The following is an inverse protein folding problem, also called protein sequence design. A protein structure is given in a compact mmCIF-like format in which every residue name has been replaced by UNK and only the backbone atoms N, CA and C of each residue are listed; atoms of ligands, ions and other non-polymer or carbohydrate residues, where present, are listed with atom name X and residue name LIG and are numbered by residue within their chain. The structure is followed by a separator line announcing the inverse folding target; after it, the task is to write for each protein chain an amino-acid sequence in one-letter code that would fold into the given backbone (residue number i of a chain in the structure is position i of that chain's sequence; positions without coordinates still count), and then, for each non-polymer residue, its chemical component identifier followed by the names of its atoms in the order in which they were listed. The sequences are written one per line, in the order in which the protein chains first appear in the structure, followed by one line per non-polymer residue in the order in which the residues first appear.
data_IF_851672760113
#
_entry.id   IF_851672760113
#
_cell.length_a   1.000
_cell.length_b   1.000
_cell.length_c   1.000
_cell.angle_alpha   90.00
_cell.angle_beta   90.00
_cell.angle_gamma   90.00
#
_symmetry.space_group_name_H-M   'P 1'
#
loop_
_entity.id
_entity.type
_entity.pdbx_description
1 polymer ?
#
# COMPACT_ATOMS: atom_id res chain seq x y z
N UNK A 1 -23.49 -35.02 -59.07
CA UNK A 1 -23.19 -34.85 -57.75
C UNK A 1 -21.66 -34.15 -57.47
N UNK A 2 -21.81 -33.92 -56.07
CA UNK A 2 -21.06 -33.23 -55.49
C UNK A 2 -19.60 -32.42 -55.97
N UNK A 3 -19.34 -31.04 -55.82
CA UNK A 3 -17.93 -30.68 -54.60
C UNK A 3 -18.59 -29.46 -53.88
N UNK A 4 -18.82 -29.60 -52.68
CA UNK A 4 -18.87 -28.66 -51.98
C UNK A 4 -17.12 -28.18 -51.65
N UNK A 5 -17.18 -27.23 -51.72
CA UNK A 5 -15.80 -25.97 -51.12
C UNK A 5 -16.05 -25.53 -49.88
N UNK A 6 -15.62 -25.97 -49.30
CA UNK A 6 -15.10 -25.72 -47.53
C UNK A 6 -13.75 -24.53 -47.41
N UNK A 7 -14.43 -23.07 -47.30
CA UNK A 7 -14.03 -22.06 -46.99
C UNK A 7 -13.22 -22.02 -45.60
N UNK A 8 -12.30 -22.22 -45.68
CA UNK A 8 -11.33 -22.07 -44.02
C UNK A 8 -10.95 -20.48 -44.41
N UNK A 9 -11.80 -20.07 -42.88
CA UNK A 9 -11.29 -18.79 -42.53
C UNK A 9 -9.94 -18.63 -41.43
N UNK A 10 -9.46 -17.72 -42.05
CA UNK A 10 -7.85 -16.95 -41.37
C UNK A 10 -8.39 -15.80 -41.11
N UNK A 11 -9.25 -15.85 -39.86
CA UNK A 11 -8.99 -14.67 -39.04
C UNK A 11 -7.53 -13.65 -38.28
N UNK A 12 -7.27 -13.15 -39.09
CA UNK A 12 -5.73 -12.32 -38.95
C UNK A 12 -6.02 -11.55 -37.47
N UNK A 13 -5.80 -12.28 -36.36
CA UNK A 13 -5.60 -11.42 -35.18
C UNK A 13 -4.76 -9.79 -35.55
N UNK A 14 -5.35 -8.64 -35.31
CA UNK A 14 -4.75 -7.71 -35.42
C UNK A 14 -4.45 -7.42 -34.37
N UNK A 15 -2.96 -7.97 -34.19
CA UNK A 15 -1.70 -7.99 -32.76
C UNK A 15 -1.44 -5.75 -32.87
N UNK A 16 -2.44 -4.97 -31.80
CA UNK A 16 -2.35 -3.83 -31.69
C UNK A 16 -0.79 -3.44 -31.57
N UNK A 17 -0.02 -2.97 -31.57
CA UNK A 17 1.54 -2.62 -31.03
C UNK A 17 1.13 -1.98 -29.89
N UNK A 18 1.56 -2.92 -29.13
CA UNK A 18 2.47 -1.79 -27.40
C UNK A 18 2.81 -0.75 -27.80
N UNK A 19 2.36 0.17 -27.04
CA UNK A 19 3.48 1.50 -26.82
C UNK A 19 5.17 1.44 -26.58
N UNK A 20 5.82 0.52 -27.77
CA UNK A 20 7.00 0.40 -27.54
C UNK A 20 7.31 1.75 -28.24
N UNK A 21 8.16 2.49 -27.67
CA UNK A 21 8.65 3.85 -28.21
C UNK A 21 8.29 4.97 -27.49
N UNK A 22 7.61 5.33 -25.98
CA UNK A 22 7.68 6.30 -25.71
C UNK A 22 7.88 5.94 -23.75
N UNK A 23 8.56 6.90 -22.74
CA UNK A 23 8.82 7.00 -21.63
C UNK A 23 8.01 8.09 -20.92
N UNK A 24 7.31 7.29 -19.76
CA UNK A 24 7.04 8.86 -19.09
C UNK A 24 7.42 8.47 -17.39
N UNK A 25 7.95 9.57 -17.44
CA UNK A 25 8.30 10.33 -16.29
C UNK A 25 7.52 11.37 -15.52
N UNK A 26 7.63 10.83 -13.96
CA UNK A 26 6.84 11.69 -12.63
C UNK A 26 8.26 12.09 -12.55
N UNK A 27 7.40 13.63 -12.10
CA UNK A 27 8.23 14.88 -12.21
C UNK A 27 7.72 15.32 -10.35
N UNK A 28 8.13 14.49 -9.16
CA UNK A 28 7.54 14.76 -8.10
C UNK A 28 7.03 16.24 -7.71
N UNK A 29 8.43 17.00 -7.10
CA UNK A 29 8.50 18.57 -7.07
C UNK A 29 7.63 19.50 -8.35
N UNK A 30 7.76 18.85 -9.24
CA UNK A 30 7.22 19.52 -10.45
C UNK A 30 5.81 19.17 -10.68
N UNK A 31 5.36 18.29 -10.02
CA UNK A 31 3.78 18.22 -10.41
C UNK A 31 3.17 17.78 -11.61
N UNK A 32 3.81 17.12 -12.32
CA UNK A 32 4.02 16.95 -13.67
C UNK A 32 4.67 15.82 -14.34
N UNK A 33 4.03 15.31 -15.69
CA UNK A 33 4.50 13.62 -16.17
C UNK A 33 5.06 14.30 -17.39
N UNK A 34 6.11 13.89 -17.71
CA UNK A 34 7.00 14.27 -19.32
C UNK A 34 6.82 12.68 -19.72
N UNK A 35 6.81 13.03 -20.87
CA UNK A 35 6.74 11.70 -22.07
C UNK A 35 8.29 12.38 -22.99
N UNK A 36 8.76 11.03 -23.27
CA UNK A 36 10.06 11.15 -23.66
C UNK A 36 9.71 9.93 -24.64
N UNK A 37 10.04 10.20 -26.07
CA UNK A 37 10.52 9.35 -27.02
C UNK A 37 11.83 8.90 -26.79
N UNK A 38 11.58 6.83 -26.61
CA UNK A 38 12.09 5.91 -25.90
C UNK A 38 13.88 5.56 -26.73
N UNK A 39 14.12 6.31 -27.98
CA UNK A 39 15.26 6.24 -28.87
C UNK A 39 15.90 7.52 -29.07
N UNK A 40 15.25 8.51 -29.30
CA UNK A 40 15.91 9.66 -28.91
C UNK A 40 16.29 10.36 -27.50
N UNK A 41 15.39 10.02 -26.44
CA UNK A 41 15.62 10.50 -25.42
C UNK A 41 14.82 11.80 -25.49
N UNK A 42 14.07 12.54 -26.50
CA UNK A 42 13.34 14.03 -26.87
C UNK A 42 12.18 13.89 -26.09
N UNK A 43 11.87 15.08 -25.31
CA UNK A 43 10.99 15.26 -24.51
C UNK A 43 10.08 15.72 -25.58
N UNK A 44 9.06 14.59 -25.75
CA UNK A 44 7.78 14.65 -26.58
C UNK A 44 6.72 15.51 -26.15
N UNK A 45 6.18 15.52 -24.75
CA UNK A 45 5.58 16.30 -24.20
C UNK A 45 5.20 16.24 -22.19
N UNK A 46 5.21 17.55 -21.59
CA UNK A 46 5.05 17.38 -20.15
C UNK A 46 3.55 17.77 -19.94
N UNK A 47 2.50 17.38 -19.09
CA UNK A 47 1.17 17.41 -18.77
C UNK A 47 1.18 17.47 -17.11
N UNK A 48 0.11 18.38 -16.54
CA UNK A 48 0.17 18.37 -14.90
C UNK A 48 -0.38 17.02 -14.64
N UNK A 49 -0.29 16.30 -13.09
CA UNK A 49 -0.02 15.12 -13.14
C UNK A 49 -0.80 15.21 -11.65
N UNK A 50 -0.99 16.24 -10.95
CA UNK A 50 -1.47 16.48 -9.34
C UNK A 50 0.01 16.92 -8.67
N UNK A 51 -0.26 16.79 -7.21
CA UNK A 51 0.40 17.28 -6.67
C UNK A 51 1.63 16.05 -5.77
N UNK A 52 2.73 16.08 -6.19
CA UNK A 52 3.96 14.88 -6.10
C UNK A 52 3.45 13.57 -6.97
N UNK A 53 3.87 13.78 -7.87
CA UNK A 53 3.52 12.07 -8.69
C UNK A 53 4.71 10.92 -8.47
N UNK A 54 4.32 10.15 -7.74
CA UNK A 54 5.46 9.02 -7.59
C UNK A 54 4.66 7.81 -8.73
N UNK A 55 4.32 6.91 -8.52
CA UNK A 55 3.79 6.02 -9.28
C UNK A 55 3.16 6.52 -10.64
N UNK A 56 3.83 5.61 -11.49
CA UNK A 56 2.94 6.12 -12.65
C UNK A 56 3.00 4.25 -13.26
N UNK A 57 1.90 3.71 -14.07
CA UNK A 57 1.23 2.85 -14.94
C UNK A 57 0.59 2.64 -16.04
N UNK A 58 1.25 2.30 -16.80
CA UNK A 58 0.30 2.29 -18.25
C UNK A 58 -0.53 1.27 -18.22
N UNK A 59 -1.85 1.26 -18.47
CA UNK A 59 -3.35 0.32 -18.78
C UNK A 59 -2.41 -0.82 -20.03
N UNK A 60 -2.68 -2.36 -19.75
CA UNK A 60 -2.51 -3.18 -20.91
C UNK A 60 -2.37 -2.85 -22.12
N UNK A 61 -3.58 -1.83 -22.66
CA UNK A 61 -4.03 -1.47 -23.93
C UNK A 61 -3.24 -0.58 -24.59
N UNK A 62 -2.57 0.19 -23.87
CA UNK A 62 -1.83 1.55 -23.39
C UNK A 62 -2.66 2.63 -23.70
N UNK A 63 -3.87 2.81 -23.29
CA UNK A 63 -4.68 4.15 -23.46
C UNK A 63 -5.03 4.75 -22.47
N UNK A 64 -4.43 4.44 -21.41
CA UNK A 64 -4.80 4.63 -20.03
C UNK A 64 -3.19 4.60 -19.12
N UNK A 65 -3.28 5.88 -18.64
CA UNK A 65 -1.73 6.09 -17.48
C UNK A 65 -2.45 6.38 -16.16
N UNK A 66 -2.04 5.62 -15.23
CA UNK A 66 -2.15 5.50 -13.74
C UNK A 66 -1.20 6.54 -12.97
N UNK A 67 -1.64 7.34 -12.42
CA UNK A 67 -0.33 7.99 -12.07
C UNK A 67 -1.06 8.51 -10.77
N UNK A 68 -0.20 8.01 -9.35
CA UNK A 68 -0.27 8.59 -7.92
C UNK A 68 0.14 9.84 -7.68
N UNK A 69 -0.48 10.68 -7.12
CA UNK A 69 -0.24 12.43 -6.94
C UNK A 69 -0.20 12.27 -5.17
N UNK A 70 0.87 12.05 -4.57
CA UNK A 70 0.82 11.53 -3.13
C UNK A 70 0.07 12.62 -2.13
N UNK A 71 0.24 13.84 -2.12
CA UNK A 71 -0.01 15.14 -1.44
C UNK A 71 -1.18 15.58 -1.93
N UNK A 72 -2.52 15.09 -2.86
CA UNK A 72 -3.32 15.84 -3.55
C UNK A 72 -4.61 15.19 -2.74
N UNK A 73 -5.29 14.68 -1.91
CA UNK A 73 -5.85 13.94 -0.93
C UNK A 73 -7.50 14.57 -1.29
N UNK A 74 -8.03 14.06 -3.08
CA UNK A 74 -9.10 14.23 -3.36
C UNK A 74 -9.66 13.38 -4.95
N UNK A 75 -10.50 13.19 -5.37
CA UNK A 75 -10.85 12.25 -6.70
C UNK A 75 -12.31 12.84 -6.69
N UNK A 76 -12.55 13.48 -8.17
CA UNK A 76 -13.72 14.03 -9.05
C UNK A 76 -13.83 12.95 -10.62
N UNK A 77 -14.84 13.35 -10.96
CA UNK A 77 -15.32 12.39 -12.29
C UNK A 77 -16.43 13.14 -12.93
N UNK A 78 -16.07 13.70 -14.07
CA UNK A 78 -17.34 14.37 -15.14
C UNK A 78 -17.08 13.75 -16.47
N UNK A 79 -17.96 13.40 -17.53
CA UNK A 79 -18.15 13.62 -18.73
C UNK A 79 -19.40 14.51 -19.49
N UNK A 80 -19.18 14.30 -20.89
CA UNK A 80 -20.21 15.28 -21.83
C UNK A 80 -19.76 16.74 -22.09
N UNK A 81 -18.73 16.69 -22.51
CA UNK A 81 -18.14 18.08 -23.39
C UNK A 81 -17.59 19.48 -22.82
N UNK A 82 -17.55 19.20 -21.74
CA UNK A 82 -16.66 20.50 -20.84
C UNK A 82 -15.77 19.67 -19.46
N UNK A 83 -14.84 20.02 -19.31
CA UNK A 83 -13.39 19.43 -18.46
C UNK A 83 -14.24 18.61 -17.28
N UNK A 84 -13.70 17.36 -16.83
CA UNK A 84 -13.09 17.24 -15.59
C UNK A 84 -12.40 15.65 -15.19
N UNK A 85 -11.66 15.33 -14.90
CA UNK A 85 -11.21 14.16 -14.68
C UNK A 85 -11.99 12.73 -14.27
N UNK A 86 -11.04 11.78 -14.49
CA UNK A 86 -11.48 10.03 -14.18
C UNK A 86 -10.24 9.02 -13.62
N UNK A 87 -10.05 8.43 -12.73
CA UNK A 87 -10.26 7.82 -11.69
C UNK A 87 -8.70 8.02 -10.90
N UNK A 88 -8.75 7.75 -9.29
CA UNK A 88 -7.65 7.80 -8.53
C UNK A 88 -7.92 6.61 -7.37
N UNK A 89 -6.61 6.32 -7.56
CA UNK A 89 -6.29 4.89 -6.65
C UNK A 89 -5.31 5.61 -5.48
N UNK A 90 -5.25 5.52 -4.19
CA UNK A 90 -4.82 6.58 -3.20
C UNK A 90 -4.05 5.39 -2.59
N UNK A 91 -2.57 6.15 -3.27
CA UNK A 91 -1.29 5.02 -2.04
C UNK A 91 -0.71 6.30 -0.96
N UNK A 92 -0.28 6.01 -0.22
CA UNK A 92 0.48 6.77 0.48
C UNK A 92 1.19 5.42 1.83
N UNK A 93 2.07 4.98 0.97
CA UNK A 93 3.49 3.59 1.88
C UNK A 93 4.60 3.57 0.94
N UNK A 94 5.22 3.39 1.51
CA UNK A 94 6.58 2.82 1.57
C UNK A 94 7.58 3.93 0.80
N UNK A 95 9.05 3.80 0.77
CA UNK A 95 10.06 4.22 -0.23
C UNK A 95 9.83 3.42 -1.56
N UNK A 96 8.48 3.39 -2.52
CA UNK A 96 8.67 2.76 -3.55
C UNK A 96 6.70 2.93 -3.83
N UNK A 97 6.69 3.80 -4.85
CA UNK A 97 5.45 4.15 -5.30
C UNK A 97 4.50 3.34 -5.43
N UNK A 98 3.49 3.22 -5.71
CA UNK A 98 2.11 3.02 -6.15
C UNK A 98 2.32 1.41 -6.77
N UNK A 99 3.13 1.40 -7.95
CA UNK A 99 3.63 0.24 -8.70
C UNK A 99 4.74 -0.47 -8.41
N UNK A 100 6.08 -0.13 -6.87
CA UNK A 100 7.10 -1.04 -7.12
C UNK A 100 6.04 -2.31 -6.34
N UNK A 101 6.78 -3.73 -6.52
CA UNK A 101 5.99 -5.13 -5.96
C UNK A 101 7.17 -4.49 -4.68
N UNK A 102 6.33 -5.44 -3.35
CA UNK A 102 7.04 -5.71 -1.98
C UNK A 102 8.79 -5.87 -2.07
N UNK A 103 9.42 -5.44 -1.34
CA UNK A 103 10.76 -5.95 -1.24
C UNK A 103 11.12 -7.25 -0.79
N UNK A 104 10.18 -7.90 -0.16
CA UNK A 104 10.36 -9.35 0.42
C UNK A 104 10.07 -10.17 -0.51
N UNK A 105 10.61 -11.35 -0.56
CA UNK A 105 10.19 -12.45 -1.32
C UNK A 105 8.64 -12.52 -1.25
N UNK A 106 7.84 -13.55 -1.94
CA UNK A 106 6.05 -13.33 -1.96
C UNK A 106 5.99 -14.93 -0.96
N UNK A 107 7.16 -15.91 -1.30
CA UNK A 107 6.68 -16.94 -0.15
C UNK A 107 7.27 -16.77 0.64
N UNK A 108 8.03 -16.42 1.21
CA UNK A 108 8.68 -15.82 2.69
C UNK A 108 7.39 -14.78 3.38
N UNK A 109 7.33 -13.90 2.46
CA UNK A 109 6.28 -13.09 3.24
C UNK A 109 4.75 -13.53 3.76
N UNK A 110 4.20 -14.27 2.44
CA UNK A 110 2.96 -15.22 2.97
C UNK A 110 3.57 -16.33 4.46
N UNK A 111 4.22 -17.09 4.63
CA UNK A 111 4.82 -18.02 5.53
C UNK A 111 4.71 -17.53 6.68
N UNK A 112 5.18 -15.99 7.40
CA UNK A 112 4.80 -14.97 8.51
C UNK A 112 3.77 -14.34 8.34
N UNK A 113 2.66 -14.42 7.49
CA UNK A 113 1.26 -13.58 6.87
C UNK A 113 0.36 -13.61 8.42
N UNK A 114 0.54 -12.26 8.87
CA UNK A 114 -0.20 -12.23 9.80
C UNK A 114 0.39 -12.41 11.32
N UNK A 115 1.61 -12.98 11.50
CA UNK A 115 2.26 -12.92 12.67
C UNK A 115 2.88 -11.43 13.50
N UNK A 116 2.02 -11.40 14.13
CA UNK A 116 2.35 -10.31 14.92
C UNK A 116 3.50 -10.12 16.17
N UNK A 117 4.27 -8.99 16.62
CA UNK A 117 5.03 -8.50 17.40
C UNK A 117 4.58 -7.35 18.21
N UNK A 118 3.93 -7.56 19.67
CA UNK A 118 2.88 -6.80 20.50
C UNK A 118 4.52 -6.76 21.56
N UNK A 119 4.97 -4.96 21.47
CA UNK A 119 5.43 -4.50 22.86
C UNK A 119 5.03 -3.31 23.56
N UNK A 120 4.57 -3.61 24.97
CA UNK A 120 4.49 -2.19 25.40
C UNK A 120 5.67 -1.37 26.03
N UNK A 121 5.49 0.21 25.67
CA UNK A 121 6.35 1.07 25.89
C UNK A 121 6.54 1.94 27.12
N UNK A 122 7.37 2.43 27.74
CA UNK A 122 7.09 3.51 28.89
C UNK A 122 6.31 4.60 28.13
N UNK A 123 5.74 4.89 28.84
CA UNK A 123 5.36 6.48 28.32
C UNK A 123 6.37 7.84 28.76
N UNK A 124 6.67 8.12 27.61
CA UNK A 124 7.27 9.09 26.60
C UNK A 124 6.93 10.82 27.23
N UNK A 125 7.15 10.83 28.66
CA UNK A 125 7.27 12.22 28.81
C UNK A 125 8.02 12.91 28.50
N UNK A 126 7.76 14.51 28.52
CA UNK A 126 8.44 15.44 27.26
C UNK A 126 9.72 15.80 28.23
N UNK A 127 11.08 16.15 27.57
CA UNK A 127 12.27 15.71 27.54
C UNK A 127 12.88 16.86 29.46
N UNK A 128 12.84 15.69 29.81
CA UNK A 128 12.86 16.70 31.46
C UNK A 128 14.37 16.31 31.47
N UNK A 129 15.20 16.98 31.97
CA UNK A 129 16.68 17.91 32.31
C UNK A 129 17.30 16.62 33.24
N UNK A 130 16.38 15.61 33.98
CA UNK A 130 16.71 14.95 35.49
C UNK A 130 16.80 13.54 34.99
N UNK A 131 17.50 13.07 35.66
CA UNK A 131 17.93 11.30 35.15
C UNK A 131 16.81 10.57 36.28
N UNK A 132 17.03 10.97 37.47
CA UNK A 132 16.23 10.86 38.31
C UNK A 132 14.52 10.62 38.22
N UNK A 133 14.21 11.66 37.57
CA UNK A 133 12.82 11.86 36.94
C UNK A 133 12.46 10.80 36.31
N UNK A 134 13.51 10.97 34.80
CA UNK A 134 13.24 10.13 34.36
C UNK A 134 13.32 8.62 34.32
N UNK A 135 14.04 8.23 35.90
CA UNK A 135 14.12 6.49 36.18
C UNK A 135 12.45 6.42 36.66
N UNK A 136 12.13 7.46 37.60
CA UNK A 136 10.94 7.65 38.36
C UNK A 136 9.70 7.41 37.37
N UNK A 137 10.20 8.03 35.84
CA UNK A 137 8.48 7.75 35.28
C UNK A 137 9.04 6.59 34.49
N UNK A 138 9.83 5.98 34.62
CA UNK A 138 9.81 4.33 34.16
C UNK A 138 9.71 3.35 34.79
N UNK A 139 9.16 3.61 36.10
CA UNK A 139 8.96 2.80 37.25
C UNK A 139 7.82 2.13 37.33
N UNK A 140 7.33 2.31 35.88
CA UNK A 140 5.94 0.70 36.06
C UNK A 140 4.47 1.59 34.87
N UNK A 141 5.21 2.95 34.77
CA UNK A 141 4.44 3.37 33.76
C UNK A 141 4.54 3.03 32.23
N UNK A 142 3.45 1.96 31.38
CA UNK A 142 3.26 1.60 30.01
C UNK A 142 2.88 3.12 29.83
N UNK A 143 2.83 3.60 28.57
CA UNK A 143 1.72 4.87 27.52
C UNK A 143 1.59 4.18 26.74
N UNK A 144 2.33 3.54 25.83
CA UNK A 144 2.04 2.99 24.45
C UNK A 144 2.23 1.47 24.27
N UNK A 145 1.52 0.85 23.29
CA UNK A 145 1.88 -0.82 22.47
C UNK A 145 2.45 -0.13 21.34
N UNK A 146 3.30 -0.98 21.15
CA UNK A 146 3.64 -1.10 19.34
C UNK A 146 3.48 -2.13 18.84
N UNK A 147 2.74 -2.24 17.99
CA UNK A 147 2.47 -3.41 17.11
C UNK A 147 2.87 -3.72 15.90
N UNK A 148 3.65 -4.56 15.60
CA UNK A 148 4.43 -5.29 14.12
C UNK A 148 4.13 -6.10 13.81
N UNK A 149 3.38 -5.89 12.45
CA UNK A 149 2.64 -6.90 11.99
C UNK A 149 3.33 -7.34 10.55
N UNK A 150 3.96 -8.69 10.46
CA UNK A 150 4.10 -9.21 9.35
C UNK A 150 3.05 -9.16 8.37
N UNK A 151 2.81 -8.84 7.39
CA UNK A 151 2.03 -8.85 6.10
C UNK A 151 2.44 -7.94 4.58
N UNK A 152 2.03 -8.71 3.39
CA UNK A 152 2.97 -8.10 2.97
C UNK A 152 1.91 -6.59 1.79
N UNK A 153 1.24 -6.02 2.36
CA UNK A 153 0.01 -5.77 1.81
C UNK A 153 -0.15 -4.79 0.51
N UNK A 154 -0.26 -6.05 -0.52
CA UNK A 154 -0.41 -6.04 -1.68
C UNK A 154 -1.47 -5.03 -2.30
N UNK A 155 -1.57 -3.91 -2.81
CA UNK A 155 -2.96 -3.02 -3.44
C UNK A 155 -3.29 -3.94 -4.18
N UNK A 156 -2.99 -4.54 -4.85
CA UNK A 156 -3.97 -4.89 -6.32
C UNK A 156 -3.64 -4.05 -7.15
N UNK A 157 -2.24 -2.79 -7.22
CA UNK A 157 -1.59 -2.22 -8.24
C UNK A 157 -0.07 -2.91 -8.50
N UNK A 158 0.23 -3.92 -8.23
CA UNK A 158 1.44 -3.87 -8.21
C UNK A 158 1.50 -4.89 -9.67
N UNK A 159 2.74 -4.85 -10.37
CA UNK A 159 2.74 -5.89 -11.18
C UNK A 159 4.01 -7.10 -10.60
N UNK A 160 3.73 -8.04 -11.01
CA UNK A 160 4.84 -9.37 -11.14
C UNK A 160 5.76 -9.24 -12.02
N UNK A 161 6.96 -9.03 -11.90
CA UNK A 161 7.77 -8.40 -13.08
C UNK A 161 8.35 -9.66 -14.16
N UNK A 162 7.93 -11.14 -13.22
CA UNK A 162 8.13 -12.09 -14.05
C UNK A 162 7.21 -12.54 -15.20
N UNK A 163 5.74 -12.56 -14.34
CA UNK A 163 4.67 -12.74 -15.45
C UNK A 163 4.02 -11.84 -16.01
N UNK A 164 3.89 -10.33 -15.91
CA UNK A 164 3.45 -9.15 -16.16
C UNK A 164 2.30 -9.30 -15.49
N UNK A 165 1.81 -9.95 -14.59
CA UNK A 165 0.34 -10.01 -14.34
C UNK A 165 0.28 -8.86 -13.02
N UNK A 166 -0.87 -8.50 -12.96
CA UNK A 166 -1.17 -7.15 -11.58
C UNK A 166 -1.04 -8.87 -10.50
N UNK A 167 -0.87 -8.40 -9.17
CA UNK A 167 -0.64 -8.93 -8.13
C UNK A 167 -2.00 -8.94 -7.42
N UNK A 168 -2.87 -9.53 -7.09
CA UNK A 168 -4.24 -9.35 -6.18
C UNK A 168 -4.10 -9.14 -5.01
N UNK A 169 -5.16 -7.94 -4.90
CA UNK A 169 -5.15 -7.54 -3.73
C UNK A 169 -5.33 -7.88 -2.87
N UNK A 170 -3.90 -7.95 -1.52
CA UNK A 170 -4.61 -8.49 0.03
C UNK A 170 -3.77 -7.73 0.93
N UNK A 171 -4.80 -6.81 1.58
CA UNK A 171 -4.05 -6.00 2.68
C UNK A 171 -4.42 -6.81 3.81
N UNK A 172 -3.64 -5.96 5.13
CA UNK A 172 -4.37 -5.79 6.62
C UNK A 172 -5.77 -5.13 6.18
N UNK A 173 -6.86 -6.06 6.63
CA UNK A 173 -8.31 -5.20 6.45
C UNK A 173 -8.90 -4.55 8.23
N UNK A 174 -9.14 -5.61 8.83
CA UNK A 174 -9.00 -4.91 10.02
C UNK A 174 -8.29 -5.31 11.23
N UNK A 175 -8.04 -4.66 11.98
CA UNK A 175 -6.98 -4.70 13.73
C UNK A 175 -7.88 -4.38 14.53
N UNK A 176 -8.65 -5.00 15.84
CA UNK A 176 -8.82 -4.92 16.60
C UNK A 176 -7.93 -4.72 17.55
N UNK A 177 -8.06 -4.08 19.01
CA UNK A 177 -6.92 -4.25 19.81
C UNK A 177 -8.13 -3.99 20.89
N UNK A 178 -7.68 -5.17 21.94
CA UNK A 178 -8.30 -5.48 23.51
C UNK A 178 -7.35 -5.20 24.04
N UNK A 179 -7.92 -4.25 25.35
CA UNK A 179 -6.43 -4.18 26.60
C UNK A 179 -7.27 -4.66 28.07
N UNK A 180 -6.69 -5.53 28.24
CA UNK A 180 -7.42 -6.21 29.88
C UNK A 180 -8.81 -6.70 29.35
N UNK A 181 -8.91 -7.52 28.26
CA UNK A 181 -10.00 -8.10 27.89
C UNK A 181 -11.30 -6.97 27.67
N UNK A 182 -10.89 -6.24 28.22
CA UNK A 182 -11.70 -4.80 27.10
C UNK A 182 -11.43 -3.97 25.72
N UNK A 183 -12.49 -4.56 25.01
CA UNK A 183 -12.10 -3.51 23.52
C UNK A 183 -11.60 -2.02 23.85
N UNK A 184 -10.78 -1.80 22.82
CA UNK A 184 -9.77 -0.65 23.07
C UNK A 184 -10.03 0.22 21.83
N UNK A 185 -9.60 -0.13 20.55
CA UNK A 185 -9.23 0.29 19.27
C UNK A 185 -9.68 -0.92 18.65
N UNK A 186 -10.61 0.01 17.48
CA UNK A 186 -10.55 -1.18 15.96
C UNK A 186 -10.06 0.13 14.86
N UNK A 187 -9.44 -0.55 14.29
CA UNK A 187 -8.56 -0.04 12.88
C UNK A 187 -8.75 -0.72 11.97
N UNK A 188 -9.85 -0.35 10.77
CA UNK A 188 -9.45 -0.37 9.32
C UNK A 188 -9.07 -0.05 8.32
N UNK A 189 -7.95 -0.92 7.92
CA UNK A 189 -6.95 -0.98 7.03
C UNK A 189 -7.32 -0.48 5.59
N UNK A 190 -6.30 -0.64 5.29
CA UNK A 190 -6.49 0.09 3.38
C UNK A 190 -5.25 -0.16 2.38
N UNK A 191 -5.65 -0.43 1.18
CA UNK A 191 -4.61 -0.33 0.58
C UNK A 191 -3.21 0.61 0.58
N UNK A 192 -3.44 1.58 1.21
CA UNK A 192 -2.13 2.63 1.86
C UNK A 192 -1.88 1.93 2.71
N UNK A 193 -2.00 0.96 3.77
CA UNK A 193 -0.78 0.55 4.11
C UNK A 193 0.43 0.27 4.05
N UNK A 194 1.85 0.05 4.14
CA UNK A 194 2.42 -0.50 4.12
C UNK A 194 2.84 -1.91 4.21
N UNK A 195 3.90 -2.57 3.56
CA UNK A 195 4.13 -3.59 3.42
C UNK A 195 4.93 -3.76 5.24
N UNK A 196 4.72 -4.47 5.88
CA UNK A 196 4.78 -4.82 7.50
C UNK A 196 4.30 -3.91 8.20
N UNK A 197 3.38 -3.02 8.07
CA UNK A 197 2.55 -2.48 8.94
C UNK A 197 3.16 -2.27 10.54
N UNK A 198 4.06 -1.22 10.95
CA UNK A 198 3.65 -1.18 12.41
C UNK A 198 2.67 0.11 12.83
N UNK A 199 2.38 -0.10 14.14
CA UNK A 199 1.25 0.89 14.46
C UNK A 199 1.92 1.01 16.42
N UNK A 200 1.68 2.05 16.07
CA UNK A 200 2.06 2.62 17.96
C UNK A 200 0.52 2.89 18.46
N UNK A 201 0.20 2.62 19.28
CA UNK A 201 -1.10 3.03 19.82
C UNK A 201 -0.57 3.56 21.10
N UNK A 202 -1.14 4.51 21.93
CA UNK A 202 -0.93 4.96 23.50
C UNK A 202 -1.97 4.16 24.02
N UNK A 203 -1.31 4.23 25.26
CA UNK A 203 -2.22 2.76 26.39
C UNK A 203 -2.82 3.40 27.50
N UNK A 204 -3.57 3.55 28.26
CA UNK A 204 -3.75 4.43 29.49
C UNK A 204 -2.82 3.29 30.58
N UNK A 205 -2.79 4.23 31.32
CA UNK A 205 -1.87 3.86 32.62
C UNK A 205 -2.92 2.40 33.35
N UNK A 206 -1.62 1.86 33.78
CA UNK A 206 -2.22 0.06 34.91
C UNK A 206 -2.76 -0.67 33.79
N UNK A 207 -2.96 -0.37 32.22
CA UNK A 207 -2.78 -1.59 31.37
C UNK A 207 -1.54 -2.33 31.53
N UNK A 208 -1.72 -3.89 31.51
CA UNK A 208 -1.28 -5.23 32.11
C UNK A 208 -1.01 -5.78 31.09
N UNK A 209 -2.11 -5.98 30.02
CA UNK A 209 -2.47 -7.08 29.30
C UNK A 209 -3.07 -6.38 27.56
N UNK A 210 -2.86 -6.76 26.34
CA UNK A 210 -2.95 -6.50 25.06
C UNK A 210 -3.49 -7.88 24.67
N UNK A 211 -4.26 -7.85 23.79
CA UNK A 211 -4.79 -9.12 22.81
C UNK A 211 -5.04 -8.18 21.65
N UNK A 212 -4.62 -8.46 20.08
CA UNK A 212 -4.55 -8.25 18.93
C UNK A 212 -4.72 -9.09 18.41
N UNK A 213 -6.14 -8.74 17.48
CA UNK A 213 -6.97 -9.74 16.16
C UNK A 213 -6.74 -8.84 15.30
N UNK A 214 -6.05 -9.63 13.98
CA UNK A 214 -5.45 -8.78 12.59
C UNK A 214 -6.84 -9.93 11.75
N UNK A 215 -7.13 -9.24 10.87
CA UNK A 215 -8.39 -9.54 10.01
C UNK A 215 -7.66 -9.36 8.53
N UNK A 216 -7.31 -10.01 7.78
CA UNK A 216 -6.78 -10.01 6.07
C UNK A 216 -8.44 -9.65 5.26
N UNK A 217 -7.77 -8.92 4.13
CA UNK A 217 -8.66 -8.79 3.00
C UNK A 217 -9.27 -10.47 2.73
N UNK A 218 -8.29 -11.37 2.84
CA UNK A 218 -8.46 -12.92 2.23
C UNK A 218 -9.00 -13.71 3.26
N UNK A 219 -9.30 -13.25 4.11
CA UNK A 219 -10.11 -13.85 5.46
C UNK A 219 -9.53 -14.88 6.42
N UNK A 220 -7.74 -14.74 6.03
CA UNK A 220 -7.38 -15.29 6.98
C UNK A 220 -7.27 -13.66 8.48
N UNK A 221 -7.42 -14.89 9.76
CA UNK A 221 -7.69 -14.16 10.72
C UNK A 221 -6.48 -14.49 12.24
N UNK A 222 -5.90 -13.81 12.53
CA UNK A 222 -4.39 -13.93 13.30
C UNK A 222 -4.40 -13.08 14.81
N UNK A 223 -4.03 -13.61 15.50
CA UNK A 223 -4.05 -13.44 16.77
C UNK A 223 -2.78 -13.30 17.54
N UNK A 224 -2.71 -11.94 18.17
CA UNK A 224 -1.10 -11.86 18.82
C UNK A 224 -1.58 -11.66 20.73
N UNK A 225 -1.17 -11.66 21.57
CA UNK A 225 -1.44 -11.48 23.46
C UNK A 225 0.24 -11.25 23.69
N UNK A 226 0.23 -9.61 24.50
CA UNK A 226 1.31 -9.29 25.25
C UNK A 226 0.93 -9.29 26.88
N UNK A 227 1.77 -9.49 27.62
CA UNK A 227 0.99 -9.15 28.96
C UNK A 227 2.62 -8.89 30.07
N UNK A 228 2.19 -7.74 30.63
CA UNK A 228 3.14 -6.87 31.45
C UNK A 228 3.53 -8.27 32.74
N UNK A 229 4.72 -8.81 32.75
CA UNK A 229 4.70 -9.76 33.77
C UNK A 229 4.57 -9.05 35.34
N UNK A 230 3.43 -10.03 35.83
CA UNK A 230 3.31 -9.24 37.79
C UNK A 230 4.72 -9.43 38.34
N UNK A 231 4.63 -8.35 38.34
CA UNK A 231 5.99 -7.99 39.70
C UNK A 231 5.47 -8.22 41.15
#
# INVERSE_FOLDING_TARGET
MRRLAFATALATLLTTPALAGKVFVSNERGNTVTVLDSKTWEVLKEFPAGNRPRGIIASPDGKKLYVCASDDDVVRVTDAGERHVAERYLKTSGQGACAAPPGTDPVLALATLGDMELAFLPALDAPSKSVNTRIAALAGKVGALDVDISHPSHSGLQMDQITLLYIPLRVVGEVDVDLDNTPYLRMSGSISLSENPRLRVSVPEGTSMAEVTLHDTDGKVTRAHTSLAAY
#
